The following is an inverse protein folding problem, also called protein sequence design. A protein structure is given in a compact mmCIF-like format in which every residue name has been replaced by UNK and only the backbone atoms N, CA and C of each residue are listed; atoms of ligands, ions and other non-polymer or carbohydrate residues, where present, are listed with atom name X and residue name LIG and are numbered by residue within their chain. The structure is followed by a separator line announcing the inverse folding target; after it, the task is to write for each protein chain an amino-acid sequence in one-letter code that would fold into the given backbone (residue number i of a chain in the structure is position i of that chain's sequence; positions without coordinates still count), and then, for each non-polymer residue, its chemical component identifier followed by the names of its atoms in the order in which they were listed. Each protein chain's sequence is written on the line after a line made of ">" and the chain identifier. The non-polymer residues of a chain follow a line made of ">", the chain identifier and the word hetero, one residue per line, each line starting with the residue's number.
data_IF_199254950486
#
_entry.id   IF_199254950486
#
_cell.length_a   1.000
_cell.length_b   1.000
_cell.length_c   1.000
_cell.angle_alpha   90.00
_cell.angle_beta   90.00
_cell.angle_gamma   90.00
#
_symmetry.space_group_name_H-M   'P 1'
#
loop_
_entity.id
_entity.type
_entity.pdbx_description
1 polymer ?
2 non-polymer ?
3 non-polymer ?
4 water ?
#
# COMPACT_ATOMS: atom_id res chain seq x y z
N UNK A 1 4.26 -7.96 21.89
CA UNK A 1 5.59 -7.82 22.48
C UNK A 1 6.68 -7.87 21.43
N UNK A 2 7.66 -6.98 21.56
CA UNK A 2 8.71 -6.90 20.56
C UNK A 2 9.61 -8.13 20.60
N UNK A 3 10.05 -8.54 19.42
CA UNK A 3 10.93 -9.68 19.23
C UNK A 3 12.24 -9.17 18.63
N UNK A 4 13.34 -9.86 18.95
CA UNK A 4 14.63 -9.44 18.42
C UNK A 4 14.69 -9.43 16.89
N UNK A 5 13.82 -10.19 16.22
CA UNK A 5 13.80 -10.22 14.77
C UNK A 5 13.04 -9.06 14.14
N UNK A 6 12.30 -8.27 14.93
CA UNK A 6 11.47 -7.21 14.34
C UNK A 6 12.27 -6.18 13.55
N UNK A 7 13.41 -5.66 14.03
CA UNK A 7 14.16 -4.70 13.20
C UNK A 7 14.52 -5.26 11.83
N UNK A 8 15.04 -6.49 11.77
CA UNK A 8 15.44 -7.06 10.49
C UNK A 8 14.24 -7.31 9.60
N UNK A 9 13.12 -7.78 10.17
CA UNK A 9 11.93 -7.98 9.35
C UNK A 9 11.40 -6.65 8.82
N UNK A 10 11.47 -5.60 9.63
CA UNK A 10 11.07 -4.28 9.18
C UNK A 10 12.00 -3.75 8.08
N UNK A 11 13.28 -4.13 8.08
CA UNK A 11 14.14 -3.76 6.97
C UNK A 11 13.68 -4.43 5.68
N UNK A 12 13.26 -5.70 5.76
CA UNK A 12 12.72 -6.36 4.57
C UNK A 12 11.47 -5.63 4.08
N UNK A 13 10.59 -5.25 5.01
CA UNK A 13 9.41 -4.47 4.65
C UNK A 13 9.80 -3.16 3.99
N UNK A 14 10.81 -2.45 4.53
CA UNK A 14 11.23 -1.21 3.91
C UNK A 14 11.76 -1.44 2.50
N UNK A 15 12.46 -2.57 2.29
CA UNK A 15 12.93 -2.89 0.95
C UNK A 15 11.78 -3.11 -0.02
N UNK A 16 10.77 -3.85 0.42
CA UNK A 16 9.56 -4.03 -0.40
C UNK A 16 8.94 -2.68 -0.75
N UNK A 17 8.79 -1.82 0.25
CA UNK A 17 8.19 -0.50 0.04
C UNK A 17 8.98 0.29 -1.00
N UNK A 18 10.31 0.30 -0.87
CA UNK A 18 11.13 0.97 -1.86
C UNK A 18 10.92 0.39 -3.25
N UNK A 19 10.82 -0.95 -3.35
CA UNK A 19 10.53 -1.55 -4.65
C UNK A 19 9.17 -1.12 -5.19
N UNK A 20 8.14 -1.10 -4.34
CA UNK A 20 6.82 -0.71 -4.83
C UNK A 20 6.81 0.71 -5.39
N UNK A 21 7.67 1.58 -4.87
CA UNK A 21 7.77 2.96 -5.28
C UNK A 21 8.76 3.18 -6.43
N UNK A 22 9.44 2.14 -6.88
CA UNK A 22 10.54 2.25 -7.83
C UNK A 22 10.04 2.31 -9.28
N UNK A 23 10.94 2.76 -10.17
CA UNK A 23 10.59 2.90 -11.58
C UNK A 23 10.14 1.58 -12.20
N UNK A 24 10.71 0.46 -11.73
CA UNK A 24 10.37 -0.84 -12.28
C UNK A 24 8.86 -1.08 -12.32
N UNK A 25 8.13 -0.61 -11.32
CA UNK A 25 6.71 -0.86 -11.20
C UNK A 25 5.83 0.36 -11.44
N UNK A 26 6.41 1.47 -11.91
CA UNK A 26 5.67 2.73 -11.94
C UNK A 26 4.49 2.71 -12.90
N UNK A 27 4.51 1.83 -13.91
CA UNK A 27 3.40 1.82 -14.87
C UNK A 27 2.08 1.41 -14.22
N UNK A 28 2.14 0.63 -13.13
CA UNK A 28 0.93 0.22 -12.43
C UNK A 28 0.91 0.61 -10.95
N UNK A 29 2.00 1.17 -10.41
CA UNK A 29 1.98 1.58 -9.01
C UNK A 29 1.49 3.00 -8.80
N UNK A 30 1.50 3.83 -9.85
CA UNK A 30 1.21 5.25 -9.69
C UNK A 30 -0.12 5.58 -9.01
N UNK A 31 -1.22 4.84 -9.20
CA UNK A 31 -2.45 5.22 -8.48
C UNK A 31 -2.35 5.11 -6.98
N UNK A 32 -1.32 4.45 -6.46
CA UNK A 32 -1.16 4.15 -5.05
C UNK A 32 -0.10 5.00 -4.37
N UNK A 33 0.50 5.95 -5.10
CA UNK A 33 1.59 6.75 -4.56
C UNK A 33 1.12 7.73 -3.48
N UNK A 34 -0.07 8.30 -3.61
CA UNK A 34 -0.53 9.38 -2.76
C UNK A 34 -1.97 9.11 -2.33
N UNK A 35 -2.42 9.76 -1.26
CA UNK A 35 -3.83 9.57 -0.84
C UNK A 35 -4.77 9.89 -1.99
N UNK A 36 -5.83 9.09 -2.12
CA UNK A 36 -6.88 9.41 -3.09
C UNK A 36 -7.43 10.79 -2.78
N UNK A 37 -7.36 11.69 -3.76
CA UNK A 37 -7.96 13.01 -3.64
C UNK A 37 -9.37 12.89 -4.23
N UNK A 38 -10.30 12.49 -3.38
CA UNK A 38 -11.63 12.11 -3.86
C UNK A 38 -12.33 13.27 -4.56
N UNK A 39 -12.27 14.46 -3.97
CA UNK A 39 -12.94 15.62 -4.57
C UNK A 39 -12.33 15.95 -5.92
N UNK A 40 -10.99 15.95 -6.01
CA UNK A 40 -10.33 16.29 -7.27
C UNK A 40 -10.70 15.31 -8.37
N UNK A 41 -10.89 14.04 -8.02
CA UNK A 41 -11.20 12.99 -8.98
C UNK A 41 -12.68 12.83 -9.22
N UNK A 42 -13.53 13.61 -8.56
CA UNK A 42 -14.96 13.46 -8.74
C UNK A 42 -15.56 12.26 -8.04
N UNK A 43 -14.83 11.65 -7.11
CA UNK A 43 -15.28 10.45 -6.41
C UNK A 43 -15.94 10.86 -5.09
N UNK A 44 -17.12 11.48 -5.23
CA UNK A 44 -17.73 12.15 -4.08
C UNK A 44 -18.32 11.19 -3.06
N UNK A 45 -18.36 9.90 -3.35
CA UNK A 45 -18.78 8.88 -2.41
C UNK A 45 -17.61 8.12 -1.79
N UNK A 46 -16.37 8.47 -2.15
CA UNK A 46 -15.21 7.67 -1.75
C UNK A 46 -15.14 7.51 -0.23
N UNK A 47 -15.27 8.61 0.51
CA UNK A 47 -15.13 8.54 1.96
C UNK A 47 -16.35 8.01 2.67
N UNK A 48 -17.48 7.88 1.99
CA UNK A 48 -18.60 7.15 2.54
C UNK A 48 -18.39 5.65 2.44
N UNK A 49 -17.65 5.19 1.43
CA UNK A 49 -17.44 3.77 1.16
C UNK A 49 -16.15 3.27 1.81
N UNK A 50 -15.11 4.10 1.81
CA UNK A 50 -13.78 3.76 2.31
C UNK A 50 -13.60 4.49 3.63
N UNK A 51 -13.73 3.77 4.75
CA UNK A 51 -13.62 4.42 6.04
C UNK A 51 -12.18 4.56 6.54
N UNK A 52 -11.24 3.80 5.97
CA UNK A 52 -9.83 3.84 6.38
C UNK A 52 -8.95 3.93 5.15
N UNK A 53 -8.79 5.13 4.58
CA UNK A 53 -7.92 5.30 3.42
C UNK A 53 -6.48 4.91 3.74
N UNK A 54 -5.77 4.42 2.73
CA UNK A 54 -4.35 4.11 2.88
C UNK A 54 -3.69 4.19 1.51
N UNK A 55 -2.40 4.56 1.50
CA UNK A 55 -1.63 4.72 0.27
C UNK A 55 -0.16 4.60 0.62
N UNK A 56 0.68 4.48 -0.42
CA UNK A 56 2.09 4.19 -0.18
C UNK A 56 2.84 5.35 0.49
N UNK A 57 2.45 6.61 0.24
CA UNK A 57 3.13 7.71 0.93
C UNK A 57 2.85 7.68 2.42
N UNK A 58 1.65 7.24 2.81
CA UNK A 58 1.33 7.11 4.23
C UNK A 58 2.09 5.95 4.85
N UNK A 59 2.17 4.82 4.16
CA UNK A 59 3.00 3.70 4.61
C UNK A 59 4.44 4.16 4.80
N UNK A 60 4.96 4.93 3.84
CA UNK A 60 6.34 5.42 3.94
C UNK A 60 6.53 6.30 5.16
N UNK A 61 5.60 7.24 5.40
CA UNK A 61 5.71 8.09 6.57
C UNK A 61 5.68 7.28 7.85
N UNK A 62 4.82 6.26 7.92
CA UNK A 62 4.72 5.44 9.11
C UNK A 62 5.98 4.60 9.31
N UNK A 63 6.61 4.15 8.23
CA UNK A 63 7.90 3.46 8.36
C UNK A 63 8.98 4.42 8.86
N UNK A 64 9.06 5.61 8.25
CA UNK A 64 10.12 6.56 8.62
C UNK A 64 10.01 6.99 10.07
N UNK A 65 8.78 7.09 10.59
CA UNK A 65 8.48 7.53 11.95
C UNK A 65 8.50 6.39 12.96
N UNK A 66 8.85 5.17 12.53
CA UNK A 66 8.86 4.00 13.41
C UNK A 66 7.48 3.71 13.99
N UNK A 67 6.43 4.05 13.25
CA UNK A 67 5.07 3.75 13.68
C UNK A 67 4.82 2.24 13.67
N UNK A 68 5.21 1.57 12.58
CA UNK A 68 5.05 0.12 12.53
C UNK A 68 6.02 -0.55 13.50
N UNK A 69 5.48 -1.39 14.38
CA UNK A 69 6.34 -2.10 15.32
C UNK A 69 6.78 -3.46 14.80
N UNK A 70 6.13 -3.99 13.78
CA UNK A 70 6.46 -5.31 13.27
C UNK A 70 5.96 -5.44 11.84
N UNK A 71 6.41 -6.50 11.17
CA UNK A 71 6.09 -6.70 9.76
C UNK A 71 4.60 -6.89 9.54
N UNK A 72 3.92 -7.58 10.45
CA UNK A 72 2.49 -7.82 10.27
C UNK A 72 1.72 -6.51 10.24
N UNK A 73 2.10 -5.55 11.08
CA UNK A 73 1.42 -4.26 11.09
C UNK A 73 1.60 -3.53 9.76
N UNK A 74 2.82 -3.55 9.23
CA UNK A 74 3.09 -3.00 7.90
C UNK A 74 2.24 -3.67 6.83
N UNK A 75 2.22 -5.01 6.83
CA UNK A 75 1.51 -5.74 5.77
C UNK A 75 0.03 -5.45 5.82
N UNK A 76 -0.53 -5.30 7.01
CA UNK A 76 -1.96 -5.00 7.13
C UNK A 76 -2.31 -3.69 6.44
N UNK A 77 -1.44 -2.67 6.57
CA UNK A 77 -1.71 -1.39 5.91
C UNK A 77 -1.59 -1.50 4.40
N UNK A 78 -0.56 -2.20 3.91
CA UNK A 78 -0.44 -2.36 2.46
C UNK A 78 -1.67 -3.08 1.91
N UNK A 79 -2.10 -4.13 2.61
CA UNK A 79 -3.27 -4.88 2.16
C UNK A 79 -4.54 -4.06 2.27
N UNK A 80 -4.65 -3.20 3.28
CA UNK A 80 -5.80 -2.31 3.40
C UNK A 80 -5.90 -1.39 2.19
N UNK A 81 -4.77 -0.85 1.74
CA UNK A 81 -4.73 -0.02 0.54
C UNK A 81 -5.31 -0.77 -0.66
N UNK A 82 -4.87 -2.01 -0.88
CA UNK A 82 -5.39 -2.77 -2.02
C UNK A 82 -6.87 -3.09 -1.84
N UNK A 83 -7.25 -3.51 -0.64
CA UNK A 83 -8.66 -3.82 -0.36
C UNK A 83 -9.57 -2.63 -0.63
N UNK A 84 -9.13 -1.43 -0.26
CA UNK A 84 -9.94 -0.25 -0.55
C UNK A 84 -10.21 -0.12 -2.04
N UNK A 85 -9.19 -0.41 -2.87
CA UNK A 85 -9.34 -0.36 -4.31
C UNK A 85 -10.35 -1.41 -4.79
N UNK A 86 -10.23 -2.63 -4.26
CA UNK A 86 -11.17 -3.68 -4.65
C UNK A 86 -12.58 -3.40 -4.16
N UNK A 87 -12.72 -2.67 -3.04
CA UNK A 87 -14.06 -2.35 -2.53
C UNK A 87 -14.72 -1.24 -3.33
N UNK A 88 -13.97 -0.19 -3.66
CA UNK A 88 -14.57 1.01 -4.24
C UNK A 88 -14.91 0.85 -5.71
N UNK A 89 -14.03 0.20 -6.49
CA UNK A 89 -14.12 0.21 -7.94
C UNK A 89 -14.73 -1.09 -8.45
N UNK A 90 -15.40 -1.05 -9.61
CA UNK A 90 -15.82 -2.29 -10.25
C UNK A 90 -14.61 -3.16 -10.59
N UNK A 91 -14.78 -4.48 -10.60
CA UNK A 91 -13.61 -5.36 -10.73
C UNK A 91 -12.93 -5.31 -12.09
N UNK A 92 -13.58 -4.75 -13.12
CA UNK A 92 -12.96 -4.61 -14.43
C UNK A 92 -12.31 -3.23 -14.64
N UNK A 93 -12.29 -2.38 -13.62
CA UNK A 93 -11.67 -1.07 -13.73
C UNK A 93 -10.16 -1.20 -13.91
N UNK A 94 -9.57 -0.31 -14.72
CA UNK A 94 -8.12 -0.40 -14.93
C UNK A 94 -7.33 -0.20 -13.66
N UNK A 95 -7.85 0.57 -12.70
CA UNK A 95 -7.10 0.76 -11.46
C UNK A 95 -7.07 -0.55 -10.66
N UNK A 96 -8.11 -1.36 -10.77
CA UNK A 96 -8.11 -2.67 -10.13
C UNK A 96 -7.09 -3.60 -10.79
N UNK A 97 -6.98 -3.54 -12.12
CA UNK A 97 -5.97 -4.35 -12.80
C UNK A 97 -4.56 -3.96 -12.35
N UNK A 98 -4.33 -2.66 -12.15
CA UNK A 98 -3.05 -2.20 -11.64
C UNK A 98 -2.83 -2.66 -10.20
N UNK A 99 -3.87 -2.55 -9.35
CA UNK A 99 -3.76 -3.02 -7.97
C UNK A 99 -3.38 -4.49 -7.91
N UNK A 100 -4.02 -5.32 -8.75
CA UNK A 100 -3.72 -6.76 -8.69
C UNK A 100 -2.26 -7.03 -9.04
N UNK A 101 -1.72 -6.32 -10.03
CA UNK A 101 -0.32 -6.51 -10.38
C UNK A 101 0.61 -6.03 -9.27
N UNK A 102 0.34 -4.85 -8.69
CA UNK A 102 1.21 -4.37 -7.62
C UNK A 102 1.08 -5.25 -6.38
N UNK A 103 -0.12 -5.74 -6.09
CA UNK A 103 -0.27 -6.64 -4.94
C UNK A 103 0.49 -7.95 -5.16
N UNK A 104 0.56 -8.43 -6.39
CA UNK A 104 1.35 -9.63 -6.67
C UNK A 104 2.83 -9.38 -6.37
N UNK A 105 3.35 -8.21 -6.77
CA UNK A 105 4.71 -7.83 -6.40
C UNK A 105 4.87 -7.88 -4.89
N UNK A 106 3.94 -7.25 -4.17
CA UNK A 106 4.00 -7.20 -2.72
C UNK A 106 3.96 -8.59 -2.10
N UNK A 107 2.94 -9.38 -2.45
CA UNK A 107 2.72 -10.63 -1.73
C UNK A 107 3.86 -11.62 -1.97
N UNK A 108 4.36 -11.68 -3.20
CA UNK A 108 5.43 -12.64 -3.46
C UNK A 108 6.72 -12.26 -2.74
N UNK A 109 7.03 -10.97 -2.64
CA UNK A 109 8.24 -10.59 -1.92
C UNK A 109 8.05 -10.61 -0.40
N UNK A 110 6.86 -10.26 0.09
CA UNK A 110 6.58 -10.37 1.52
C UNK A 110 6.73 -11.81 1.98
N UNK A 111 6.33 -12.76 1.12
CA UNK A 111 6.45 -14.18 1.44
C UNK A 111 7.90 -14.62 1.59
N UNK A 112 8.85 -13.88 1.03
CA UNK A 112 10.28 -14.16 1.13
C UNK A 112 10.92 -13.55 2.38
N UNK A 113 10.12 -13.18 3.36
CA UNK A 113 10.61 -12.61 4.61
C UNK A 113 11.72 -13.48 5.20
N UNK A 114 12.92 -12.93 5.44
CA UNK A 114 14.00 -13.69 6.08
C UNK A 114 13.70 -14.01 7.54
X LIG B 1 -9.40 3.45 -6.34
X LIG B 1 -9.24 4.35 -7.18
X LIG B 1 -10.25 4.63 -8.10
X LIG B 1 -8.12 5.21 -7.34
X LIG B 1 -6.90 5.27 -6.70
X LIG B 1 -6.41 4.40 -5.64
X LIG B 1 -6.23 6.29 -7.28
X LIG B 1 -6.91 6.88 -8.24
X LIG B 1 -8.08 6.20 -8.28
X LIG B 1 -9.12 6.43 -9.15
X LIG B 1 -9.04 7.43 -10.20
X LIG B 1 -10.25 5.61 -9.07
X LIG B 1 -11.18 5.73 -9.85
X LIG C 1 -2.76 2.65 13.65
X LIG C 1 -3.04 1.26 13.62
X LIG C 1 -1.38 2.88 14.22
X LIG C 1 -0.54 3.55 13.27
X LIG C 1 -1.38 3.63 15.53
X LIG C 1 -0.10 3.63 16.14
#
# INVERSE_FOLDING_TARGET
>A
GSHMQDPEQLKHCNGILKELLSKKHAAYAWPFYKPVDASALGLHDYHDIIKHPMDLSTVKRKMENRDYRDAQEFAADVRLMFSNCYEYNPPDHDVVAMARKLQDVFEFRYAKMPD
>B hetero
1 37T O6 C6 N1 C5 N7 C13 C8 N9 C4 N3 C12 C2 O2
>C hetero
1 GOL C1 O1 C2 O2 C3 O3
#
